data_IF_982733403575
#
_entry.id   IF_982733403575
#
_cell.length_a   1.000
_cell.length_b   1.000
_cell.length_c   1.000
_cell.angle_alpha   90.00
_cell.angle_beta   90.00
_cell.angle_gamma   90.00
#
_symmetry.space_group_name_H-M   'P 1'
#
loop_
_entity.id
_entity.type
_entity.pdbx_description
1 polymer ?
#
# COMPACT_ATOMS: atom_id res chain seq x y z
N UNK A 1 -5.43 34.74 -29.49
CA UNK A 1 -5.63 34.07 -29.04
C UNK A 1 -5.29 33.19 -29.28
N UNK A 2 -4.88 33.35 -29.11
CA UNK A 2 -4.10 32.32 -29.41
C UNK A 2 -3.72 31.97 -28.66
N UNK A 3 -2.96 32.16 -28.44
CA UNK A 3 -2.59 31.79 -27.83
C UNK A 3 -2.73 30.79 -26.83
N UNK A 4 -3.84 31.19 -26.88
CA UNK A 4 -4.28 30.14 -25.80
C UNK A 4 -3.69 28.78 -26.35
N UNK A 5 -3.37 28.40 -27.12
CA UNK A 5 -3.56 27.37 -27.70
C UNK A 5 -1.98 26.70 -27.11
N UNK A 6 -1.43 27.04 -26.99
CA UNK A 6 0.64 26.77 -27.55
C UNK A 6 0.70 27.07 -25.56
N UNK A 7 -0.38 27.81 -25.19
CA UNK A 7 -0.42 27.53 -23.51
C UNK A 7 -0.21 26.69 -23.61
N UNK A 8 -1.32 25.78 -23.97
CA UNK A 8 -1.91 24.78 -23.61
C UNK A 8 -1.12 23.50 -23.01
N UNK A 9 -0.08 23.49 -24.52
CA UNK A 9 1.03 22.38 -24.05
C UNK A 9 1.50 23.03 -22.98
N UNK A 10 2.43 24.15 -23.28
CA UNK A 10 3.42 24.49 -21.96
C UNK A 10 2.79 24.23 -20.76
N UNK A 11 1.52 24.86 -20.74
CA UNK A 11 0.94 24.64 -19.41
C UNK A 11 0.92 22.99 -19.20
N UNK A 12 0.55 22.42 -19.85
CA UNK A 12 0.11 21.06 -19.51
C UNK A 12 1.62 20.40 -18.70
N UNK A 13 2.98 20.93 -19.18
CA UNK A 13 4.13 20.52 -18.35
C UNK A 13 3.90 21.61 -17.32
N UNK A 14 4.46 22.57 -17.44
CA UNK A 14 4.66 23.48 -16.11
C UNK A 14 3.83 23.34 -15.45
N UNK A 15 2.70 23.11 -15.38
CA UNK A 15 1.15 23.45 -14.60
C UNK A 15 0.50 22.24 -14.20
N UNK A 16 1.41 21.17 -14.95
CA UNK A 16 0.75 19.91 -14.19
C UNK A 16 0.15 19.94 -12.56
N UNK A 17 -0.66 19.96 -12.15
CA UNK A 17 -1.13 20.04 -10.82
C UNK A 17 -1.83 18.67 -10.44
N UNK A 18 -1.73 17.69 -11.36
CA UNK A 18 -2.37 16.54 -11.05
C UNK A 18 -1.78 15.80 -11.89
N UNK A 19 -1.80 14.18 -11.63
CA UNK A 19 -1.86 12.73 -12.69
C UNK A 19 -3.12 12.72 -13.84
N UNK A 20 -2.79 12.16 -14.58
CA UNK A 20 -3.40 12.36 -15.58
C UNK A 20 -4.50 11.16 -15.06
N UNK A 21 -5.90 11.03 -15.82
CA UNK A 21 -6.54 9.98 -15.22
C UNK A 21 -5.75 8.82 -15.83
N UNK A 22 -5.28 8.32 -17.12
CA UNK A 22 -4.56 7.40 -17.50
C UNK A 22 -3.23 6.91 -16.30
N UNK A 23 -2.30 7.90 -15.49
CA UNK A 23 -1.93 7.56 -14.54
C UNK A 23 -2.27 7.19 -13.35
N UNK A 24 -3.32 7.93 -12.96
CA UNK A 24 -4.04 7.49 -11.92
C UNK A 24 -4.36 5.83 -12.00
N UNK A 25 -5.26 5.62 -13.25
CA UNK A 25 -5.39 4.11 -13.27
C UNK A 25 -3.41 3.21 -13.26
N UNK A 26 -2.92 3.47 -13.53
CA UNK A 26 -1.54 2.99 -13.60
C UNK A 26 -1.35 2.82 -11.63
N UNK A 27 -1.10 3.49 -11.54
CA UNK A 27 -0.89 4.01 -9.92
C UNK A 27 -2.02 2.59 -8.98
N UNK A 28 -3.56 2.79 -9.45
CA UNK A 28 -4.76 2.59 -8.89
C UNK A 28 -3.98 0.59 -8.93
N UNK A 29 -3.25 0.43 -10.29
CA UNK A 29 -3.55 -1.34 -10.02
C UNK A 29 -2.27 -1.47 -9.13
N UNK A 30 -1.07 -0.50 -9.36
CA UNK A 30 -0.23 -1.00 -8.32
C UNK A 30 -0.46 -0.94 -6.82
N UNK A 31 -1.73 -0.24 -7.00
CA UNK A 31 -1.72 -0.10 -5.02
C UNK A 31 -2.50 -1.42 -5.14
N UNK A 32 -3.76 -1.30 -5.58
CA UNK A 32 -4.19 -2.92 -5.79
C UNK A 32 -4.15 -4.24 -5.61
N UNK A 33 -2.25 -4.27 -6.04
CA UNK A 33 -1.79 -5.29 -5.74
C UNK A 33 -0.99 -5.36 -4.58
N UNK A 34 -0.76 -4.28 -4.50
CA UNK A 34 -0.04 -3.95 -2.90
C UNK A 34 -0.84 -4.58 -1.56
N UNK A 35 -2.04 -4.01 -2.19
CA UNK A 35 -3.18 -4.29 -0.81
C UNK A 35 -3.76 -5.63 -0.82
N UNK A 36 -3.84 -6.62 -2.57
CA UNK A 36 -3.55 -7.77 -1.93
C UNK A 36 -2.83 -8.39 -1.31
N UNK A 37 -1.42 -8.01 -1.19
CA UNK A 37 -0.45 -8.59 -0.82
C UNK A 37 -0.76 -8.62 0.76
N UNK A 38 -0.92 -7.18 1.09
CA UNK A 38 -0.67 -6.83 2.31
C UNK A 38 -1.86 -7.22 3.32
N UNK A 39 -2.71 -7.81 2.72
CA UNK A 39 -4.27 -8.10 3.00
C UNK A 39 -3.57 -9.55 3.37
N UNK A 40 -2.82 -10.22 2.40
CA UNK A 40 -2.92 -11.85 2.68
C UNK A 40 -1.90 -11.85 4.35
N UNK A 41 -0.97 -11.06 4.38
CA UNK A 41 -0.17 -11.24 5.12
C UNK A 41 -0.79 -10.57 6.28
N UNK A 42 -1.99 -9.98 6.14
CA UNK A 42 -2.18 -9.47 7.71
C UNK A 42 -2.94 -10.12 7.93
N UNK A 43 -3.39 -11.29 7.53
CA UNK A 43 -4.16 -12.53 7.76
C UNK A 43 -3.76 -13.78 8.39
N UNK A 44 -2.23 -13.68 7.65
CA UNK A 44 -1.90 -14.82 8.07
C UNK A 44 -1.41 -14.31 9.36
N UNK A 45 -0.57 -13.40 9.50
CA UNK A 45 -0.15 -12.63 10.94
C UNK A 45 -1.24 -12.76 12.04
N UNK A 46 -2.46 -12.45 11.70
CA UNK A 46 -3.24 -13.22 12.41
C UNK A 46 -3.87 -13.88 13.13
N UNK A 47 -3.80 -15.14 11.75
CA UNK A 47 -3.85 -16.66 12.41
C UNK A 47 -2.93 -17.10 13.52
N UNK A 48 -1.26 -16.25 13.12
CA UNK A 48 -0.50 -16.20 14.18
C UNK A 48 -0.86 -16.20 15.61
N UNK A 49 -1.35 -14.81 15.84
CA UNK A 49 -1.40 -14.44 17.01
C UNK A 49 -3.16 -15.30 17.26
N UNK A 50 -3.53 -15.81 16.87
CA UNK A 50 -5.18 -16.67 17.21
C UNK A 50 -4.38 -17.77 17.41
N UNK A 51 -3.81 -18.38 16.65
CA UNK A 51 -3.38 -20.19 16.96
C UNK A 51 -2.11 -19.81 18.40
N UNK A 52 -1.44 -18.88 18.51
CA UNK A 52 -0.45 -19.17 19.56
C UNK A 52 -1.36 -18.71 20.78
N UNK A 53 -2.43 -18.19 20.93
CA UNK A 53 -3.49 -18.07 22.23
C UNK A 53 -4.43 -19.46 22.25
N UNK A 54 -4.40 -20.07 20.93
CA UNK A 54 -5.58 -21.27 21.30
C UNK A 54 -4.63 -22.41 20.75
N UNK A 55 -4.70 -23.62 21.74
CA UNK A 55 -4.32 -24.60 21.14
C UNK A 55 -4.70 -25.38 20.84
N UNK A 56 -6.02 -25.14 20.41
CA UNK A 56 -6.81 -26.78 19.27
C UNK A 56 -6.67 -26.16 17.98
N UNK A 57 -5.63 -25.27 17.43
CA UNK A 57 -5.27 -25.27 16.21
C UNK A 57 -4.30 -26.08 15.99
N UNK A 58 -3.82 -26.78 16.71
CA UNK A 58 -2.50 -27.25 16.34
C UNK A 58 -2.66 -28.24 14.97
N UNK A 59 -4.07 -28.69 15.08
CA UNK A 59 -3.79 -29.47 13.61
C UNK A 59 -3.90 -28.59 12.36
N UNK A 60 -4.41 -27.28 12.60
CA UNK A 60 -4.72 -26.81 11.45
C UNK A 60 -3.02 -26.12 10.61
N UNK A 61 -2.28 -26.01 11.23
CA UNK A 61 -1.19 -26.14 10.30
C UNK A 61 0.17 -26.29 10.80
N UNK A 62 0.36 -27.57 10.19
CA UNK A 62 1.26 -28.28 9.72
C UNK A 62 2.47 -27.30 9.33
N UNK A 63 1.87 -26.43 8.16
CA UNK A 63 3.17 -25.88 7.97
C UNK A 63 3.39 -24.75 8.83
N UNK A 64 2.74 -24.88 9.74
CA UNK A 64 3.40 -23.32 10.57
C UNK A 64 4.21 -23.99 11.49
N UNK A 65 3.99 -25.65 11.93
CA UNK A 65 5.13 -26.02 12.90
C UNK A 65 5.72 -26.31 11.85
N UNK A 66 6.20 -26.81 10.69
CA UNK A 66 7.24 -27.36 10.02
C UNK A 66 7.78 -26.02 9.38
N UNK A 67 7.83 -24.85 9.97
CA UNK A 67 9.00 -23.66 9.77
C UNK A 67 9.25 -23.97 11.40
N UNK A 68 8.72 -23.77 12.37
CA UNK A 68 9.42 -24.42 13.68
C UNK A 68 10.82 -24.94 13.50
N UNK A 69 10.20 -26.36 13.33
CA UNK A 69 10.35 -27.44 12.69
C UNK A 69 12.41 -27.14 12.04
N UNK A 70 11.68 -26.67 11.29
CA UNK A 70 13.23 -25.96 10.44
C UNK A 70 14.10 -25.19 11.75
N UNK A 71 13.87 -24.61 12.78
CA UNK A 71 14.42 -23.91 13.71
C UNK A 71 14.82 -22.25 12.77
N UNK A 72 13.97 -21.68 12.17
CA UNK A 72 14.04 -21.21 11.26
C UNK A 72 13.69 -20.16 11.84
N UNK A 73 12.19 -20.02 12.47
CA UNK A 73 12.00 -19.02 13.17
C UNK A 73 10.60 -19.15 13.50
N UNK A 74 10.34 -18.65 14.87
CA UNK A 74 8.41 -18.61 14.88
C UNK A 74 8.54 -17.68 15.64
N UNK A 75 7.53 -16.68 14.96
CA UNK A 75 7.16 -15.39 15.47
C UNK A 75 6.15 -15.67 17.06
N UNK A 76 6.80 -14.93 17.82
CA UNK A 76 5.85 -14.89 18.93
C UNK A 76 4.47 -14.37 18.87
N UNK A 77 3.80 -14.22 19.55
CA UNK A 77 2.47 -13.90 19.74
C UNK A 77 2.25 -12.09 19.59
N UNK A 78 3.78 -11.65 20.22
CA UNK A 78 3.97 -10.47 20.36
C UNK A 78 4.25 -9.79 19.27
N UNK A 79 5.59 -10.62 18.93
CA UNK A 79 5.76 -9.91 17.24
C UNK A 79 4.60 -10.01 16.59
N UNK A 80 3.97 -10.76 16.25
CA UNK A 80 3.37 -11.30 15.11
C UNK A 80 2.05 -9.93 15.33
N UNK A 81 1.78 -9.74 16.45
CA UNK A 81 0.83 -8.32 16.79
C UNK A 81 1.62 -7.04 16.34
N UNK A 82 2.73 -6.85 16.50
CA UNK A 82 3.33 -5.69 16.51
C UNK A 82 3.73 -5.75 14.76
N UNK A 83 3.62 -6.80 14.04
CA UNK A 83 3.66 -7.22 12.45
C UNK A 83 2.54 -6.62 12.04
N UNK A 84 1.31 -7.36 12.67
CA UNK A 84 0.18 -6.69 12.07
C UNK A 84 -0.14 -5.73 12.26
N UNK A 85 -0.31 -5.10 13.78
CA UNK A 85 -0.27 -3.50 13.62
C UNK A 85 0.19 -2.72 12.14
N UNK A 86 1.41 -3.09 12.07
CA UNK A 86 2.07 -2.59 11.03
C UNK A 86 1.64 -2.91 9.60
N UNK A 87 1.25 -3.65 9.64
CA UNK A 87 0.34 -4.31 8.29
C UNK A 87 -1.24 -3.50 7.87
N UNK A 88 -1.97 -3.33 9.14
CA UNK A 88 -2.92 -2.61 9.42
C UNK A 88 -2.91 -1.25 9.10
N UNK A 89 -1.96 -0.48 9.08
CA UNK A 89 -1.81 0.52 8.83
C UNK A 89 -1.54 1.00 7.94
N UNK A 90 -0.43 0.12 7.21
CA UNK A 90 0.10 -0.12 5.76
C UNK A 90 -1.64 0.09 4.75
N UNK A 91 -2.23 -1.22 5.41
CA UNK A 91 -3.17 -1.47 4.43
C UNK A 91 -4.25 -0.18 4.36
N UNK A 92 -4.60 0.84 5.96
CA UNK A 92 -5.35 1.76 5.39
C UNK A 92 -4.68 2.94 4.50
N UNK A 93 -3.31 2.77 4.80
CA UNK A 93 -3.04 4.05 4.14
C UNK A 93 -3.16 4.08 2.30
N UNK A 94 -2.75 2.77 2.08
CA UNK A 94 -2.94 2.31 0.83
C UNK A 94 -4.67 2.71 0.29
N UNK A 95 -5.46 2.12 0.98
CA UNK A 95 -6.93 2.40 1.02
C UNK A 95 -7.36 4.08 1.10
N UNK A 96 -6.94 4.55 1.32
CA UNK A 96 -6.10 6.23 1.32
C UNK A 96 -6.03 6.68 -0.34
N UNK A 97 -4.82 5.85 -0.18
CA UNK A 97 -4.51 6.59 -1.96
C UNK A 97 -5.65 6.07 -2.63
N UNK A 98 -6.64 5.04 -2.55
CA UNK A 98 -6.66 4.84 -4.00
C UNK A 98 -8.47 6.04 -3.10
N UNK A 99 -8.58 6.50 -2.19
CA UNK A 99 -9.54 7.51 -2.12
C UNK A 99 -9.00 8.69 -3.23
N UNK A 100 -7.56 8.90 -2.91
CA UNK A 100 -6.95 10.38 -3.55
C UNK A 100 -7.18 9.94 -4.84
N UNK A 101 -6.84 8.95 -5.56
CA UNK A 101 -7.16 8.63 -6.91
C UNK A 101 -8.55 8.80 -7.50
N UNK A 102 -9.61 8.38 -6.22
CA UNK A 102 -11.08 8.35 -6.92
C UNK A 102 -11.18 10.80 -7.45
N UNK A 103 -10.65 10.78 -6.32
CA UNK A 103 -10.40 12.54 -5.69
C UNK A 103 -9.94 13.07 -6.49
N UNK A 104 -8.60 12.25 -7.58
CA UNK A 104 -8.17 12.78 -8.48
C UNK A 104 -6.96 14.22 -7.54
N UNK A 105 -6.30 13.41 -6.29
CA UNK A 105 -5.64 14.34 -5.73
C UNK A 105 -4.40 13.17 -5.11
N UNK A 106 -4.41 12.53 -5.52
CA UNK A 106 -3.16 11.56 -5.52
C UNK A 106 -2.00 11.45 -6.14
N UNK A 107 -1.17 11.47 -5.27
CA UNK A 107 0.20 11.95 -5.52
C UNK A 107 1.14 13.77 -5.69
N UNK A 108 -0.39 14.12 -4.92
CA UNK A 108 -0.01 15.69 -4.95
C UNK A 108 0.56 15.74 -3.38
N UNK A 109 1.68 16.37 -3.10
CA UNK A 109 2.53 16.59 -1.70
C UNK A 109 1.32 17.18 -1.07
N UNK A 110 0.91 17.00 0.36
CA UNK A 110 0.25 17.41 1.08
C UNK A 110 0.84 18.56 1.71
N UNK A 111 2.23 18.57 1.79
CA UNK A 111 3.00 19.93 2.33
C UNK A 111 3.17 21.20 1.09
N UNK A 112 3.61 20.74 0.60
CA UNK A 112 4.27 21.60 -0.72
C UNK A 112 2.87 21.98 -2.05
N UNK A 113 2.21 20.79 -1.79
CA UNK A 113 1.10 21.00 -3.45
C UNK A 113 1.86 20.78 -4.69
N UNK A 114 3.24 20.09 -4.57
CA UNK A 114 3.29 19.85 -5.73
C UNK A 114 3.78 18.39 -6.29
N UNK A 115 3.65 17.74 -7.45
CA UNK A 115 3.22 16.37 -7.65
C UNK A 115 4.66 15.98 -7.37
N UNK A 116 4.65 14.49 -6.73
CA UNK A 116 5.15 13.61 -6.16
C UNK A 116 6.25 12.78 -7.58
N UNK A 117 7.33 12.60 -7.44
CA UNK A 117 7.70 11.71 -8.48
C UNK A 117 7.23 10.46 -8.71
N UNK A 118 6.91 10.16 -9.92
CA UNK A 118 6.48 8.59 -10.31
C UNK A 118 7.32 7.27 -9.59
N UNK A 119 8.68 7.90 -9.64
CA UNK A 119 9.53 7.15 -9.07
C UNK A 119 9.36 6.55 -7.81
N UNK A 120 8.91 8.03 -7.19
CA UNK A 120 8.80 8.15 -5.49
C UNK A 120 7.38 6.92 -5.42
N UNK A 121 6.78 7.70 -6.45
CA UNK A 121 5.31 6.72 -5.99
C UNK A 121 5.62 5.20 -6.57
N UNK A 122 6.10 4.82 -7.00
CA UNK A 122 6.21 3.45 -7.44
C UNK A 122 6.70 2.49 -6.51
N UNK A 123 7.30 3.39 -5.80
CA UNK A 123 8.11 2.47 -4.78
C UNK A 123 7.26 2.94 -3.53
N UNK A 124 6.67 4.20 -3.41
CA UNK A 124 6.15 4.40 -1.84
C UNK A 124 4.49 4.71 -2.25
N UNK A 125 3.82 3.70 -2.60
CA UNK A 125 2.70 3.88 -3.55
C UNK A 125 1.19 4.97 -2.21
N UNK A 126 1.65 5.14 -1.44
CA UNK A 126 0.82 5.62 -0.33
C UNK A 126 1.69 7.27 0.21
N UNK A 127 2.56 7.29 -0.25
CA UNK A 127 2.98 8.62 -0.37
C UNK A 127 2.35 9.71 -0.29
N UNK A 128 2.28 11.24 0.69
CA UNK A 128 1.52 12.47 0.31
C UNK A 128 2.43 13.64 0.63
#
# INVERSE_FOLDING_TARGET
>A
MSELIKDNAVSAETTKVRYSDEELEEFRTIINDMLDKARKEYNTLRRVIMHNGSNDIEDTTPSFKTVEDDGAYQLSKEEASQLAQRQYKFIQNLEAALVRIENKTYGICRETGKLIPKERLRLVPHAT
#
